data_IF_302793793981
#
_entry.id   IF_302793793981
#
_cell.length_a   1.000
_cell.length_b   1.000
_cell.length_c   1.000
_cell.angle_alpha   90.00
_cell.angle_beta   90.00
_cell.angle_gamma   90.00
#
_symmetry.space_group_name_H-M   'P 1'
#
loop_
_entity.id
_entity.type
_entity.pdbx_description
1 polymer ?
#
# COMPACT_ATOMS: atom_id res chain seq x y z
N UNK A 1 22.23 8.82 34.59
CA UNK A 1 22.09 8.75 33.01
C UNK A 1 22.67 7.10 32.33
N UNK A 2 22.97 6.38 33.52
CA UNK A 2 23.09 5.04 32.85
C UNK A 2 21.74 4.15 32.73
N UNK A 3 20.53 4.35 33.92
CA UNK A 3 19.59 3.74 34.19
C UNK A 3 18.25 3.99 32.35
N UNK A 4 18.39 5.13 31.62
CA UNK A 4 17.62 5.52 30.40
C UNK A 4 17.97 4.39 29.37
N UNK A 5 19.54 4.27 29.18
CA UNK A 5 20.10 3.42 28.18
C UNK A 5 19.88 2.11 28.27
N UNK A 6 19.23 1.40 29.99
CA UNK A 6 19.47 -0.02 29.78
C UNK A 6 17.87 0.04 29.45
N UNK A 7 16.72 0.44 29.98
CA UNK A 7 15.87 0.34 29.25
C UNK A 7 15.09 0.81 27.93
N UNK A 8 15.86 1.98 27.41
CA UNK A 8 15.56 1.77 25.92
C UNK A 8 16.24 0.86 25.22
N UNK A 9 17.27 -0.24 25.78
CA UNK A 9 17.78 -1.32 24.78
C UNK A 9 16.73 -2.36 25.20
N UNK A 10 15.95 -2.38 26.38
CA UNK A 10 15.14 -3.51 26.28
C UNK A 10 13.72 -3.66 25.85
N UNK A 11 13.29 -2.33 25.72
CA UNK A 11 12.64 -1.54 24.55
C UNK A 11 12.62 -2.02 23.30
N UNK A 12 14.25 -1.87 22.32
CA UNK A 12 14.07 -2.42 21.30
C UNK A 12 14.34 -3.84 21.08
N UNK A 13 14.44 -4.79 22.06
CA UNK A 13 15.22 -6.22 22.25
C UNK A 13 13.70 -6.67 21.74
N UNK A 14 12.54 -5.95 23.06
CA UNK A 14 11.17 -6.42 22.82
C UNK A 14 10.61 -6.21 21.66
N UNK A 15 10.97 -4.78 20.95
CA UNK A 15 10.54 -4.54 19.68
C UNK A 15 10.68 -5.71 18.55
N UNK A 16 11.88 -5.72 18.61
CA UNK A 16 12.26 -7.04 17.71
C UNK A 16 11.74 -8.26 17.74
N UNK A 17 11.80 -8.77 19.06
CA UNK A 17 10.88 -10.15 18.96
C UNK A 17 9.29 -9.86 18.84
N UNK A 18 9.01 -9.21 18.88
CA UNK A 18 7.05 -8.95 18.39
C UNK A 18 7.64 -8.44 16.85
N UNK A 19 8.29 -7.78 16.56
CA UNK A 19 8.21 -7.53 14.83
C UNK A 19 8.51 -9.01 14.16
N UNK A 20 9.28 -9.64 15.16
CA UNK A 20 9.54 -11.06 14.20
C UNK A 20 8.45 -11.92 14.48
N UNK A 21 8.03 -12.06 15.69
CA UNK A 21 6.54 -12.94 15.96
C UNK A 21 5.67 -12.35 15.15
N UNK A 22 5.36 -11.18 15.27
CA UNK A 22 4.36 -10.70 13.56
C UNK A 22 4.18 -11.56 12.32
N UNK A 23 5.47 -11.26 11.46
CA UNK A 23 5.86 -11.80 10.60
C UNK A 23 5.64 -13.20 10.39
N UNK A 24 5.81 -14.01 11.24
CA UNK A 24 5.95 -15.20 11.39
C UNK A 24 4.15 -15.69 11.03
N UNK A 25 3.34 -14.36 12.38
CA UNK A 25 1.65 -14.49 12.13
C UNK A 25 1.40 -14.33 10.70
N UNK A 26 1.46 -13.04 10.13
CA UNK A 26 1.61 -12.90 8.58
C UNK A 26 1.64 -13.96 7.48
N UNK A 27 3.03 -14.90 7.60
CA UNK A 27 2.67 -15.82 6.86
C UNK A 27 2.45 -16.91 6.89
N UNK A 28 1.98 -17.38 8.46
CA UNK A 28 1.20 -18.01 8.45
C UNK A 28 -0.78 -17.91 8.15
N UNK A 29 -1.37 -16.57 8.57
CA UNK A 29 -2.56 -16.18 8.26
C UNK A 29 -2.86 -16.21 6.70
N UNK A 30 -1.54 -15.49 5.52
CA UNK A 30 -1.73 -16.19 4.36
C UNK A 30 -1.53 -17.78 4.07
N UNK A 31 -1.44 -18.69 4.45
CA UNK A 31 -1.60 -20.26 4.29
C UNK A 31 -2.46 -20.37 4.91
N UNK A 32 -3.08 -19.91 5.94
CA UNK A 32 -4.77 -20.61 6.71
C UNK A 32 -5.42 -19.76 5.51
N UNK A 33 -5.66 -18.62 5.13
CA UNK A 33 -6.25 -18.21 4.47
C UNK A 33 -6.53 -18.90 2.80
N UNK A 34 -5.39 -19.34 2.23
CA UNK A 34 -4.82 -20.25 1.48
C UNK A 34 -6.20 -21.30 1.27
N UNK A 35 -5.72 -22.49 2.34
CA UNK A 35 -6.20 -23.13 2.74
C UNK A 35 -7.91 -23.23 2.70
N UNK A 36 -8.53 -22.11 3.11
CA UNK A 36 -9.92 -21.78 3.54
C UNK A 36 -10.27 -21.19 2.01
N UNK A 37 -9.43 -20.51 1.36
CA UNK A 37 -9.44 -20.09 0.02
C UNK A 37 -9.88 -21.45 -1.41
N UNK A 38 -9.52 -22.48 -0.94
CA UNK A 38 -8.97 -23.51 -1.87
C UNK A 38 -10.36 -24.75 -1.42
N UNK A 39 -10.59 -24.58 0.19
CA UNK A 39 -11.62 -25.81 0.65
C UNK A 39 -12.69 -25.45 0.38
N UNK A 40 -12.84 -23.78 0.09
CA UNK A 40 -14.08 -23.14 0.39
C UNK A 40 -14.61 -23.23 1.78
N UNK A 41 -14.10 -23.64 2.37
CA UNK A 41 -14.57 -23.93 4.01
C UNK A 41 -15.13 -23.22 4.64
N UNK A 42 -14.83 -21.31 4.12
CA UNK A 42 -15.71 -20.74 4.71
C UNK A 42 -17.47 -20.49 4.77
N UNK A 43 -17.92 -21.56 3.52
CA UNK A 43 -19.44 -21.91 3.31
C UNK A 43 -19.88 -22.42 4.53
N UNK A 44 -18.72 -23.44 5.67
CA UNK A 44 -19.51 -23.73 6.83
C UNK A 44 -19.56 -23.32 7.80
N UNK A 45 -19.29 -21.81 7.45
CA UNK A 45 -19.52 -20.76 9.02
C UNK A 45 -20.43 -20.07 7.88
N UNK A 46 -21.18 -20.28 7.21
CA UNK A 46 -22.74 -19.69 6.82
C UNK A 46 -22.03 -17.86 6.04
N UNK A 47 -20.93 -18.25 5.60
CA UNK A 47 -20.40 -17.16 4.93
C UNK A 47 -20.45 -17.49 3.10
N UNK A 48 -21.09 -16.34 2.04
CA UNK A 48 -21.37 -16.29 0.62
C UNK A 48 -19.79 -16.23 0.68
N UNK A 49 -18.80 -15.56 0.73
CA UNK A 49 -17.28 -15.45 0.51
C UNK A 49 -16.48 -15.64 1.68
N UNK A 50 -15.60 -15.81 0.38
CA UNK A 50 -13.64 -15.74 1.69
C UNK A 50 -13.58 -14.20 2.39
N UNK A 51 -14.23 -13.14 1.92
CA UNK A 51 -14.23 -11.94 1.94
C UNK A 51 -14.78 -11.44 3.16
N UNK A 52 -16.51 -12.04 3.13
CA UNK A 52 -17.00 -11.95 4.39
C UNK A 52 -16.70 -12.91 5.76
N UNK A 53 -15.80 -14.08 5.28
CA UNK A 53 -15.27 -14.97 6.21
C UNK A 53 -14.59 -14.09 6.80
N UNK A 54 -13.41 -13.19 6.20
CA UNK A 54 -11.96 -12.62 6.85
C UNK A 54 -12.43 -11.66 7.80
N UNK A 55 -13.68 -10.90 7.21
CA UNK A 55 -14.14 -9.71 8.16
C UNK A 55 -14.89 -10.22 9.09
N UNK A 56 -15.74 -11.09 9.25
CA UNK A 56 -16.69 -11.41 10.29
C UNK A 56 -16.47 -12.06 11.57
N UNK A 57 -15.38 -13.68 10.86
CA UNK A 57 -15.15 -14.50 11.58
C UNK A 57 -13.55 -13.98 12.03
N UNK A 58 -12.59 -13.99 10.98
CA UNK A 58 -11.23 -13.46 11.04
C UNK A 58 -11.05 -11.99 12.02
N UNK A 59 -11.85 -11.44 11.44
CA UNK A 59 -11.87 -9.88 12.28
C UNK A 59 -11.04 -8.85 11.61
N UNK A 60 -10.56 -9.71 10.29
CA UNK A 60 -9.56 -8.34 9.66
C UNK A 60 -10.62 -6.89 9.32
N UNK A 61 -9.70 -6.15 9.24
CA UNK A 61 -10.34 -5.20 8.74
C UNK A 61 -10.57 -5.41 7.13
N UNK A 62 -11.11 -4.22 6.56
CA UNK A 62 -12.00 -4.84 4.90
C UNK A 62 -10.14 -4.68 3.93
N UNK A 63 -9.41 -3.65 4.45
CA UNK A 63 -8.40 -3.22 3.68
C UNK A 63 -7.19 -4.56 4.10
N UNK A 64 -7.02 -5.45 5.23
CA UNK A 64 -6.30 -6.29 5.56
C UNK A 64 -6.71 -7.53 4.94
N UNK A 65 -8.23 -7.60 5.04
CA UNK A 65 -9.00 -8.68 4.47
C UNK A 65 -8.74 -8.93 2.84
N UNK A 66 -8.94 -7.90 1.81
CA UNK A 66 -8.76 -7.71 0.62
C UNK A 66 -6.92 -7.86 0.16
N UNK A 67 -6.39 -7.56 0.84
CA UNK A 67 -4.56 -7.54 0.93
C UNK A 67 -4.31 -9.09 0.91
N UNK A 68 -4.74 -9.56 1.87
CA UNK A 68 -4.62 -10.92 2.62
C UNK A 68 -5.27 -12.13 1.78
N UNK A 69 -5.92 -12.21 1.01
CA UNK A 69 -7.07 -12.53 -0.15
C UNK A 69 -6.26 -12.63 -1.26
N UNK A 70 -5.82 -10.99 -1.71
CA UNK A 70 -5.68 -11.46 -3.06
C UNK A 70 -3.55 -11.93 -3.08
N UNK A 71 -3.07 -11.74 -1.56
CA UNK A 71 -1.70 -12.37 -1.50
C UNK A 71 -1.48 -13.64 -1.60
N UNK A 72 -2.45 -14.36 -0.77
CA UNK A 72 -2.89 -15.48 -0.77
C UNK A 72 -2.98 -16.11 -1.83
N UNK A 73 -4.25 -15.83 -2.52
CA UNK A 73 -4.10 -16.36 -4.06
C UNK A 73 -3.13 -16.24 -4.97
N UNK A 74 -2.19 -14.96 -4.66
CA UNK A 74 -1.31 -15.39 -6.03
C UNK A 74 0.07 -16.16 -5.21
N UNK A 75 -0.09 -16.48 -3.71
CA UNK A 75 0.85 -16.84 -3.53
C UNK A 75 0.79 -18.48 -3.58
N UNK A 76 -0.41 -19.02 -3.70
CA UNK A 76 -0.87 -20.55 -4.03
C UNK A 76 0.05 -20.74 -5.38
N UNK A 77 -0.08 -19.72 -6.61
CA UNK A 77 0.93 -20.14 -7.35
C UNK A 77 2.08 -19.49 -7.84
N UNK A 78 2.82 -19.30 -6.44
CA UNK A 78 4.11 -18.65 -6.55
C UNK A 78 4.62 -19.33 -4.91
N UNK A 79 4.74 -20.01 -4.84
CA UNK A 79 5.47 -20.48 -3.44
C UNK A 79 6.75 -19.65 -3.08
N UNK A 80 7.47 -19.00 -4.01
CA UNK A 80 8.52 -18.06 -3.64
C UNK A 80 8.22 -16.86 -3.11
N UNK A 81 6.95 -16.24 -3.45
CA UNK A 81 6.24 -15.06 -3.39
C UNK A 81 6.30 -14.88 -2.06
N UNK A 82 5.74 -16.53 -1.34
CA UNK A 82 4.91 -16.25 0.13
C UNK A 82 6.19 -16.37 1.17
N UNK A 83 7.35 -17.18 0.66
CA UNK A 83 8.71 -17.67 1.78
C UNK A 83 8.99 -16.05 1.56
N UNK A 84 9.08 -15.08 0.71
CA UNK A 84 9.94 -13.62 0.88
C UNK A 84 8.89 -12.68 1.66
N UNK A 85 7.81 -13.33 1.78
CA UNK A 85 6.99 -12.66 3.07
C UNK A 85 7.26 -12.78 4.20
N UNK A 86 7.06 -14.24 4.42
CA UNK A 86 7.30 -14.66 5.90
C UNK A 86 8.29 -14.32 6.10
N UNK A 87 9.76 -14.17 4.90
CA UNK A 87 11.00 -13.73 5.97
C UNK A 87 11.38 -12.56 6.18
N UNK A 88 9.75 -11.38 5.94
CA UNK A 88 9.95 -10.07 6.06
C UNK A 88 10.98 -9.09 4.98
N UNK A 89 11.42 -10.10 4.01
CA UNK A 89 11.82 -9.36 2.69
C UNK A 89 11.24 -8.62 1.99
N UNK A 90 9.78 -9.16 1.89
CA UNK A 90 8.46 -7.98 1.40
C UNK A 90 7.69 -7.80 2.29
N UNK A 91 6.91 -6.61 2.67
CA UNK A 91 6.22 -6.25 3.36
C UNK A 91 4.82 -6.62 2.24
N UNK A 92 3.86 -6.62 2.84
CA UNK A 92 2.62 -6.39 2.48
C UNK A 92 1.81 -5.68 1.54
N UNK A 93 2.41 -4.10 1.89
CA UNK A 93 2.15 -3.01 0.87
C UNK A 93 2.75 -3.09 -0.35
N UNK A 94 4.13 -3.65 -0.53
CA UNK A 94 4.82 -4.13 -1.91
C UNK A 94 4.35 -5.27 -2.19
N UNK A 95 4.19 -6.52 -1.46
CA UNK A 95 3.15 -7.72 -2.36
C UNK A 95 2.01 -7.68 -3.11
N UNK A 96 1.12 -6.85 -1.97
CA UNK A 96 0.15 -6.37 -2.58
C UNK A 96 0.14 -5.64 -4.15
N UNK A 97 0.78 -5.01 -4.49
CA UNK A 97 1.47 -4.29 -5.42
C UNK A 97 2.02 -5.84 -6.63
N UNK A 98 2.12 -5.85 -6.53
CA UNK A 98 2.70 -7.29 -7.12
C UNK A 98 2.35 -8.17 -7.72
N UNK A 99 1.17 -8.41 -6.56
CA UNK A 99 0.17 -9.29 -7.23
C UNK A 99 -0.50 -9.00 -8.99
N UNK A 100 -0.73 -7.88 -9.17
CA UNK A 100 -0.85 -7.49 -10.43
C UNK A 100 -0.19 -7.93 -11.83
N UNK A 101 0.65 -8.16 -11.71
CA UNK A 101 2.37 -8.07 -12.55
C UNK A 101 3.07 -9.40 -12.37
N UNK A 102 3.34 -9.75 -10.82
CA UNK A 102 4.08 -11.37 -11.04
C UNK A 102 3.26 -12.22 -11.37
N UNK A 103 3.96 -13.20 -12.00
CA UNK A 103 3.97 -14.77 -12.71
C UNK A 103 5.09 -15.18 -12.18
N UNK A 104 4.71 -16.70 -12.61
CA UNK A 104 5.29 -17.91 -12.29
C UNK A 104 6.98 -17.62 -12.90
N UNK A 105 7.01 -16.95 -13.98
CA UNK A 105 7.89 -17.31 -15.33
C UNK A 105 8.62 -15.64 -14.71
N UNK A 106 8.08 -14.60 -14.70
CA UNK A 106 8.98 -13.51 -14.22
C UNK A 106 9.15 -13.32 -12.39
N UNK A 107 8.85 -14.18 -11.95
CA UNK A 107 8.99 -14.29 -10.22
C UNK A 107 10.33 -13.95 -9.36
N UNK A 108 11.59 -14.25 -10.51
CA UNK A 108 12.44 -14.05 -9.63
C UNK A 108 12.88 -12.21 -10.04
N UNK A 109 12.61 -12.04 -11.03
CA UNK A 109 13.14 -10.40 -11.33
C UNK A 109 12.10 -9.52 -10.48
N UNK A 110 11.02 -9.67 -10.19
CA UNK A 110 10.25 -9.29 -9.60
C UNK A 110 10.39 -8.83 -7.80
N UNK A 111 10.60 -10.26 -7.30
CA UNK A 111 10.99 -10.07 -6.28
C UNK A 111 12.19 -9.83 -5.88
N UNK A 112 13.55 -9.86 -6.16
CA UNK A 112 14.76 -9.42 -6.34
C UNK A 112 14.51 -7.85 -6.41
N UNK A 113 13.85 -7.14 -7.88
CA UNK A 113 13.37 -5.94 -7.63
C UNK A 113 12.40 -5.25 -6.31
N UNK A 114 11.53 -5.87 -5.65
CA UNK A 114 10.99 -5.90 -4.80
C UNK A 114 11.76 -5.66 -3.05
N UNK A 115 12.82 -6.18 -3.14
CA UNK A 115 13.19 -6.70 -1.75
C UNK A 115 14.52 -5.17 -2.07
N UNK A 116 15.14 -4.80 -2.99
CA UNK A 116 16.21 -3.52 -2.58
C UNK A 116 15.65 -1.63 -3.27
N UNK A 117 14.26 -2.08 -3.94
CA UNK A 117 13.33 -0.69 -3.93
C UNK A 117 12.62 -0.30 -2.67
N UNK A 118 12.47 1.06 -3.23
CA UNK A 118 11.35 1.48 -2.30
C UNK A 118 9.96 1.27 -2.82
N UNK A 119 9.14 1.24 -2.06
CA UNK A 119 7.27 1.36 -2.09
C UNK A 119 6.95 1.75 -3.23
N UNK A 120 7.38 2.78 -3.43
CA UNK A 120 7.17 3.99 -4.77
C UNK A 120 7.74 4.04 -6.04
N UNK A 121 8.92 3.60 -5.95
CA UNK A 121 9.64 2.61 -6.90
C UNK A 121 8.84 1.72 -7.80
N UNK A 122 8.87 0.77 -6.77
CA UNK A 122 7.90 -0.54 -6.96
C UNK A 122 6.25 -0.36 -7.62
N UNK A 123 6.09 1.27 -7.24
CA UNK A 123 4.60 1.45 -7.88
C UNK A 123 4.49 1.66 -9.26
N UNK A 124 5.64 2.76 -9.17
CA UNK A 124 5.82 3.46 -10.65
C UNK A 124 6.28 1.81 -11.71
N UNK A 125 7.16 1.33 -11.22
CA UNK A 125 7.19 -0.03 -12.56
C UNK A 125 6.43 -1.18 -12.50
N UNK A 126 5.71 -1.15 -11.98
CA UNK A 126 4.52 -2.02 -11.81
C UNK A 126 3.49 -1.45 -12.95
N UNK A 127 3.19 0.04 -12.29
CA UNK A 127 2.14 0.98 -13.57
C UNK A 127 2.43 0.83 -14.68
N UNK A 128 4.10 0.93 -15.22
CA UNK A 128 4.50 1.01 -16.22
C UNK A 128 4.48 -0.29 -17.02
N UNK A 129 4.49 -1.57 -16.57
CA UNK A 129 3.84 -3.14 -17.12
C UNK A 129 2.07 -3.45 -17.50
N UNK A 130 1.99 -2.57 -16.04
CA UNK A 130 0.34 -2.77 -16.21
C UNK A 130 -0.44 -1.47 -15.68
N UNK A 131 -0.23 -0.54 -16.76
CA UNK A 131 -1.00 0.86 -16.52
C UNK A 131 -2.51 0.39 -16.23
N UNK A 132 -2.92 1.80 -15.49
CA UNK A 132 -4.30 1.47 -15.38
C UNK A 132 -4.74 2.39 -16.07
N UNK A 133 -6.01 2.50 -16.06
CA UNK A 133 -6.89 3.68 -17.27
C UNK A 133 -6.47 4.50 -16.80
N UNK A 134 -6.80 5.64 -17.58
CA UNK A 134 -6.67 7.42 -16.96
C UNK A 134 -7.81 7.59 -16.12
N UNK A 135 -7.13 8.51 -14.95
CA UNK A 135 -8.31 8.32 -14.07
C UNK A 135 -8.87 10.01 -14.63
N UNK A 136 -10.45 9.51 -15.26
CA UNK A 136 -11.07 10.64 -15.37
C UNK A 136 -11.09 12.10 -14.77
N UNK A 137 -11.18 12.78 -15.02
CA UNK A 137 -11.38 14.23 -14.26
C UNK A 137 -13.06 14.18 -13.87
N UNK A 138 -12.83 14.36 -12.02
CA UNK A 138 -13.76 14.26 -11.35
C UNK A 138 -13.72 15.73 -10.68
N UNK A 139 -15.03 16.61 -10.23
CA UNK A 139 -15.38 17.35 -9.26
C UNK A 139 -16.59 16.33 -8.65
N UNK A 140 -16.45 16.17 -7.66
CA UNK A 140 -17.71 15.91 -6.30
C UNK A 140 -17.85 16.87 -5.03
N UNK A 141 -18.90 17.44 -4.85
CA UNK A 141 -19.08 18.27 -3.60
C UNK A 141 -19.14 16.47 -2.26
N UNK A 142 -18.32 18.36 -1.15
CA UNK A 142 -18.05 17.12 0.05
C UNK A 142 -18.86 17.91 1.12
N UNK A 143 -18.92 19.70 0.72
CA UNK A 143 -19.33 20.33 1.46
C UNK A 143 -20.85 21.73 0.64
N UNK A 144 -20.92 22.12 1.21
CA UNK A 144 -22.05 23.25 0.36
C UNK A 144 -21.29 24.29 -0.55
N UNK A 145 -20.03 24.38 -0.35
CA UNK A 145 -18.98 25.10 -1.07
C UNK A 145 -17.38 24.62 -1.75
N UNK A 146 -17.55 23.22 -0.97
CA UNK A 146 -16.07 22.83 -0.72
C UNK A 146 -16.31 21.34 -2.01
N UNK A 147 -15.73 21.05 -3.04
CA UNK A 147 -15.32 20.29 -4.23
C UNK A 147 -14.15 19.01 -3.68
N UNK A 148 -14.00 17.79 -3.96
CA UNK A 148 -12.85 16.66 -4.54
C UNK A 148 -12.77 16.76 -5.47
N UNK A 149 -11.35 17.02 -5.92
CA UNK A 149 -11.22 17.19 -7.27
C UNK A 149 -10.31 16.16 -7.54
N UNK A 150 -10.48 15.17 -8.17
CA UNK A 150 -9.54 13.98 -8.70
C UNK A 150 -9.37 14.14 -9.97
N UNK A 151 -7.76 14.00 -10.59
CA UNK A 151 -7.12 13.97 -11.71
C UNK A 151 -6.52 13.40 -11.84
N UNK A 152 -5.92 12.83 -13.04
CA UNK A 152 -4.43 11.89 -13.78
C UNK A 152 -3.79 12.85 -13.77
N UNK A 153 -2.92 13.37 -13.23
CA UNK A 153 -1.28 14.29 -14.13
C UNK A 153 -0.27 13.25 -14.52
N UNK A 154 0.34 14.21 -14.84
CA UNK A 154 1.80 13.02 -15.69
C UNK A 154 2.73 14.08 -14.39
N UNK A 155 4.04 12.51 -14.29
CA UNK A 155 5.00 13.21 -13.51
C UNK A 155 5.56 14.69 -13.80
N UNK A 156 5.76 15.15 -14.91
CA UNK A 156 5.76 16.76 -15.24
C UNK A 156 4.97 17.46 -14.96
N UNK A 157 3.77 17.40 -14.94
CA UNK A 157 3.12 18.36 -14.52
C UNK A 157 3.11 18.18 -12.51
N UNK A 158 3.04 17.54 -11.91
CA UNK A 158 3.56 17.27 -10.16
C UNK A 158 4.81 17.47 -9.97
N UNK A 159 6.08 17.64 -10.94
CA UNK A 159 6.88 18.26 -10.62
C UNK A 159 6.68 19.88 -10.56
N UNK A 160 6.05 20.55 -11.87
CA UNK A 160 5.79 22.03 -11.84
C UNK A 160 5.15 22.42 -10.88
N UNK A 161 3.74 21.43 -10.34
CA UNK A 161 2.86 21.65 -8.99
C UNK A 161 3.75 21.69 -7.31
N UNK A 162 4.35 20.86 -7.67
CA UNK A 162 5.54 20.85 -6.51
C UNK A 162 6.67 21.97 -6.30
N UNK A 163 6.81 22.65 -7.35
CA UNK A 163 8.10 24.01 -7.43
C UNK A 163 7.08 24.94 -7.09
N UNK A 164 5.82 25.35 -7.59
CA UNK A 164 4.83 26.63 -7.32
C UNK A 164 4.30 26.15 -5.70
N UNK A 165 4.16 24.70 -5.26
CA UNK A 165 4.06 24.66 -4.06
C UNK A 165 5.12 25.11 -2.51
N UNK A 166 6.00 24.74 -3.48
CA UNK A 166 7.31 25.46 -2.50
C UNK A 166 7.66 26.98 -2.46
N UNK A 167 7.23 27.69 -3.77
CA UNK A 167 7.56 29.44 -3.80
C UNK A 167 6.07 29.62 -3.08
N UNK A 168 4.94 28.86 -2.78
CA UNK A 168 4.30 29.43 -2.20
C UNK A 168 4.17 29.24 -0.40
N UNK A 169 4.89 28.22 -0.23
CA UNK A 169 5.35 28.04 1.09
C UNK A 169 6.22 29.48 1.51
N UNK A 170 6.98 29.60 0.93
CA UNK A 170 7.75 30.65 1.11
C UNK A 170 6.99 31.93 1.24
N UNK A 171 6.36 31.99 0.04
CA UNK A 171 5.92 33.15 0.06
C UNK A 171 4.50 33.17 1.46
N UNK A 172 3.95 32.44 1.56
CA UNK A 172 3.24 32.29 2.99
C UNK A 172 3.69 32.13 3.82
N UNK A 173 4.77 32.03 4.09
CA UNK A 173 5.98 31.90 5.43
C UNK A 173 5.16 30.14 6.31
N UNK A 174 4.30 29.73 5.42
CA UNK A 174 3.65 28.38 6.38
C UNK A 174 3.86 27.41 5.16
N UNK A 175 3.55 25.89 5.77
CA UNK A 175 3.59 25.08 4.39
C UNK A 175 2.16 25.31 3.66
N UNK A 176 2.21 25.34 2.30
CA UNK A 176 1.34 25.50 1.30
C UNK A 176 0.86 24.20 0.94
N UNK A 177 -0.62 24.48 1.12
CA UNK A 177 -1.86 23.36 0.43
C UNK A 177 -1.74 22.93 -1.09
N UNK A 178 -2.19 21.99 -1.02
CA UNK A 178 -2.56 22.34 -2.80
C UNK A 178 -3.82 23.04 -3.29
N UNK A 179 -4.42 23.33 -2.33
CA UNK A 179 -5.11 24.25 -3.08
C UNK A 179 -4.91 25.83 -2.77
N UNK A 180 -3.74 26.26 -1.91
CA UNK A 180 -2.86 26.93 -1.88
C UNK A 180 -2.31 27.41 -3.52
N UNK A 181 -1.80 26.20 -3.87
CA UNK A 181 -0.84 25.88 -4.82
C UNK A 181 -1.41 26.44 -6.03
N UNK A 182 -2.83 25.58 -5.86
CA UNK A 182 -3.53 25.84 -7.31
C UNK A 182 -4.12 27.06 -7.32
N UNK A 183 -4.47 27.49 -6.69
CA UNK A 183 -4.96 29.27 -6.68
C UNK A 183 -4.32 30.03 -6.61
N UNK A 184 -2.60 30.15 -6.59
CA UNK A 184 -2.12 30.65 -7.11
C UNK A 184 -1.25 30.65 -8.34
N UNK A 185 -1.68 29.65 -9.15
CA UNK A 185 -1.18 29.19 -10.41
C UNK A 185 -2.59 29.86 -11.47
N UNK A 186 -3.66 29.71 -10.59
CA UNK A 186 -4.35 30.24 -11.21
C UNK A 186 -4.93 31.57 -11.80
N UNK A 187 -4.74 31.96 -10.32
CA UNK A 187 -4.47 33.26 -10.06
C UNK A 187 -3.10 33.85 -11.07
N UNK A 188 -2.51 33.70 -11.22
CA UNK A 188 -1.00 34.40 -12.06
C UNK A 188 -1.50 33.63 -13.83
N UNK A 189 -2.22 33.25 -14.26
CA UNK A 189 -2.80 32.85 -15.75
C UNK A 189 -4.28 34.36 -15.68
N UNK A 190 -5.00 34.22 -14.83
CA UNK A 190 -5.73 35.13 -14.55
C UNK A 190 -5.98 36.46 -14.70
N UNK A 191 -4.60 36.87 -14.08
CA UNK A 191 -4.13 38.04 -14.25
C UNK A 191 -3.81 38.49 -15.21
#
# INVERSE_FOLDING_TARGET
>A
MKSKNASDLEIHIKALEVAERYLVCVGELIEIIQMVDSRKSFRNYGCTSLYKYAVTHLKLSEDCAYNFIAIARKSAAIPAFKQEIKNGQISISKARKLCSVITPENQVKWLDFAKTVSSKVLEREVARVNPKAAVSDRASYIAWDRLKLEMGVSEKCMQKLRRVQDLESQRLQKAAGFEDTLSAALDAYLE
#
